data_IF_115586706818
#
_entry.id   IF_115586706818
#
_cell.length_a   1.000
_cell.length_b   1.000
_cell.length_c   1.000
_cell.angle_alpha   90.00
_cell.angle_beta   90.00
_cell.angle_gamma   90.00
#
_symmetry.space_group_name_H-M   'P 1'
#
loop_
_entity.id
_entity.type
_entity.pdbx_description
1 polymer ?
#
# COMPACT_ATOMS: atom_id res chain seq x y z
N UNK A 1 -33.29 -7.77 27.19
CA UNK A 1 -34.33 -7.85 25.46
C UNK A 1 -33.55 -8.03 24.70
N UNK A 2 -33.55 -9.18 23.96
CA UNK A 2 -32.69 -9.71 22.72
C UNK A 2 -33.37 -9.41 21.57
N UNK A 3 -32.47 -8.73 20.80
CA UNK A 3 -32.69 -7.69 19.45
C UNK A 3 -33.36 -8.78 18.62
N UNK A 4 -34.37 -8.68 17.89
CA UNK A 4 -34.82 -9.63 17.15
C UNK A 4 -33.86 -9.60 15.67
N UNK A 5 -34.03 -11.06 15.17
CA UNK A 5 -33.29 -11.36 13.64
C UNK A 5 -33.25 -10.22 12.63
N UNK A 6 -34.45 -9.89 12.67
CA UNK A 6 -34.60 -8.42 11.34
C UNK A 6 -34.33 -7.25 11.47
N UNK A 7 -33.65 -6.95 13.20
CA UNK A 7 -33.06 -5.42 13.79
C UNK A 7 -31.79 -6.05 13.24
N UNK A 8 -31.05 -7.15 13.52
CA UNK A 8 -29.79 -7.60 13.64
C UNK A 8 -29.17 -7.46 12.11
N UNK A 9 -30.43 -7.82 11.55
CA UNK A 9 -29.70 -7.62 9.58
C UNK A 9 -29.71 -6.73 9.22
N UNK A 10 -30.83 -5.54 10.06
CA UNK A 10 -30.49 -3.91 9.41
C UNK A 10 -29.79 -3.60 10.06
N UNK A 11 -29.48 -3.88 11.26
CA UNK A 11 -28.35 -2.84 11.44
C UNK A 11 -26.70 -3.49 10.89
N UNK A 12 -26.74 -4.56 10.68
CA UNK A 12 -25.86 -5.25 10.36
C UNK A 12 -25.33 -4.72 8.56
N UNK A 13 -26.55 -4.10 7.53
CA UNK A 13 -26.56 -3.70 6.06
C UNK A 13 -26.02 -2.17 6.53
N UNK A 14 -27.00 -1.60 7.50
CA UNK A 14 -26.99 0.09 7.88
C UNK A 14 -25.24 0.20 8.04
N UNK A 15 -24.27 -0.44 9.15
CA UNK A 15 -23.07 -0.25 9.06
C UNK A 15 -22.28 -1.25 7.93
N UNK A 16 -22.58 -2.28 6.93
CA UNK A 16 -21.51 -2.42 5.82
C UNK A 16 -21.74 -1.44 4.94
N UNK A 17 -23.09 -0.88 4.66
CA UNK A 17 -22.86 0.79 3.80
C UNK A 17 -22.18 2.00 4.39
N UNK A 18 -22.12 2.02 5.66
CA UNK A 18 -21.23 3.12 6.08
C UNK A 18 -20.04 2.89 5.78
N UNK A 19 -19.52 1.36 6.28
CA UNK A 19 -18.24 1.38 5.85
C UNK A 19 -17.91 1.62 4.70
N UNK A 20 -18.74 1.21 3.38
CA UNK A 20 -18.07 1.33 1.98
C UNK A 20 -18.47 2.80 1.86
N UNK A 21 -18.95 3.63 2.09
CA UNK A 21 -18.84 5.15 2.21
C UNK A 21 -17.75 5.78 2.75
N UNK A 22 -17.13 5.44 3.85
CA UNK A 22 -16.17 5.53 4.61
C UNK A 22 -14.95 5.19 3.61
N UNK A 23 -15.05 4.03 3.18
CA UNK A 23 -13.91 3.77 1.85
C UNK A 23 -13.67 4.43 0.84
N UNK A 24 -14.90 4.78 0.07
CA UNK A 24 -15.02 5.56 -1.19
C UNK A 24 -14.47 6.99 -0.73
N UNK A 25 -14.53 7.41 0.43
CA UNK A 25 -14.65 8.36 0.52
C UNK A 25 -12.77 8.79 0.89
N UNK A 26 -12.44 7.82 1.60
CA UNK A 26 -11.03 7.77 2.25
C UNK A 26 -10.01 7.42 0.57
N UNK A 27 -10.64 6.32 -0.27
CA UNK A 27 -9.86 6.74 -1.26
C UNK A 27 -9.98 7.43 -2.86
N UNK A 28 -11.10 8.39 -2.38
CA UNK A 28 -10.94 9.41 -3.13
C UNK A 28 -10.19 10.87 -2.66
N UNK A 29 -10.24 10.85 -1.47
CA UNK A 29 -9.01 11.73 -0.76
C UNK A 29 -7.51 11.18 -1.25
N UNK A 30 -7.54 10.15 -0.81
CA UNK A 30 -5.85 9.47 -1.19
C UNK A 30 -5.86 9.60 -2.45
N UNK A 31 -6.71 9.61 -3.29
CA UNK A 31 -6.06 9.93 -5.26
C UNK A 31 -5.92 11.27 -5.16
N UNK A 32 -7.25 12.34 -4.48
CA UNK A 32 -6.46 13.61 -4.74
C UNK A 32 -5.19 13.63 -4.11
N UNK A 33 -4.46 13.55 -3.50
CA UNK A 33 -3.36 13.95 -2.50
C UNK A 33 -2.39 12.66 -3.57
N UNK A 34 -1.91 11.71 -4.07
CA UNK A 34 -1.69 10.58 -4.82
C UNK A 34 -1.46 11.46 -6.50
N UNK A 35 -0.15 12.56 -6.31
CA UNK A 35 0.42 13.43 -7.49
C UNK A 35 1.30 12.57 -8.34
N UNK A 36 1.56 12.67 -9.47
CA UNK A 36 2.69 12.25 -10.04
C UNK A 36 3.91 12.33 -9.57
N UNK A 37 4.01 13.65 -8.68
CA UNK A 37 5.52 13.95 -7.58
C UNK A 37 5.17 12.64 -6.65
N UNK A 38 4.48 12.44 -5.95
CA UNK A 38 4.39 11.45 -4.61
C UNK A 38 4.59 9.83 -5.68
N UNK A 39 4.52 9.50 -6.70
CA UNK A 39 4.69 8.29 -7.09
C UNK A 39 6.12 8.19 -7.36
N UNK A 40 6.83 9.43 -7.77
CA UNK A 40 8.26 9.44 -8.17
C UNK A 40 8.98 9.78 -6.79
N UNK A 41 8.92 10.02 -5.59
CA UNK A 41 9.29 9.64 -4.36
C UNK A 41 9.08 8.49 -3.68
N UNK A 42 7.78 7.96 -4.32
CA UNK A 42 7.55 6.94 -3.14
C UNK A 42 8.05 5.81 -3.85
N UNK A 43 8.32 5.54 -5.19
CA UNK A 43 8.81 4.47 -5.84
C UNK A 43 9.71 3.81 -5.38
N UNK A 44 10.72 4.30 -5.07
CA UNK A 44 12.12 3.99 -4.87
C UNK A 44 12.00 3.37 -3.35
N UNK A 45 11.52 3.91 -2.35
CA UNK A 45 11.08 3.57 -1.02
C UNK A 45 10.41 2.12 -1.22
N UNK A 46 8.97 1.61 -1.95
CA UNK A 46 8.53 0.44 -1.99
C UNK A 46 9.05 -0.40 -3.08
N UNK A 47 9.75 0.08 -4.11
CA UNK A 47 11.06 -1.04 -4.91
C UNK A 47 11.53 -1.54 -4.42
N UNK A 48 12.85 -0.65 -3.11
CA UNK A 48 13.25 -1.22 -2.08
C UNK A 48 12.68 -2.31 -1.18
N UNK A 49 11.37 -2.29 -0.16
CA UNK A 49 10.99 -2.96 0.34
C UNK A 49 10.49 -4.16 -0.56
N UNK A 50 10.35 -4.17 -1.79
CA UNK A 50 9.77 -5.84 -2.11
C UNK A 50 11.42 -6.41 -2.46
N UNK A 51 12.38 -5.50 -2.81
CA UNK A 51 13.66 -6.37 -2.63
C UNK A 51 14.32 -6.65 -1.28
N UNK A 52 14.24 -6.22 -0.69
CA UNK A 52 14.89 -6.46 0.60
C UNK A 52 13.54 -8.00 1.11
N UNK A 53 12.65 -7.94 0.81
CA UNK A 53 11.78 -8.91 1.13
C UNK A 53 11.74 -10.24 0.14
N UNK A 54 12.20 -9.73 -0.62
CA UNK A 54 12.94 -11.20 -1.75
C UNK A 54 13.93 -11.88 -1.10
N UNK A 55 14.81 -11.16 -0.73
CA UNK A 55 15.95 -11.57 -0.62
C UNK A 55 15.61 -12.40 0.94
N UNK A 56 15.24 -11.94 1.58
CA UNK A 56 14.86 -12.61 3.21
C UNK A 56 13.92 -13.73 2.69
N UNK A 57 12.81 -14.01 1.72
CA UNK A 57 12.10 -14.72 1.91
C UNK A 57 11.99 -15.62 0.72
N UNK A 58 12.68 -15.78 -0.40
CA UNK A 58 13.16 -16.10 -1.77
C UNK A 58 12.02 -15.71 -2.58
N UNK A 59 10.60 -15.31 -2.49
CA UNK A 59 10.03 -14.65 -3.14
C UNK A 59 9.46 -13.61 -2.60
N UNK A 60 8.74 -12.56 -3.69
CA UNK A 60 8.01 -11.43 -3.67
C UNK A 60 7.06 -11.10 -2.79
N UNK A 61 6.85 -10.14 -2.11
CA UNK A 61 5.26 -9.92 -0.96
C UNK A 61 4.65 -9.95 -2.27
N UNK A 62 3.05 -10.57 -1.81
CA UNK A 62 1.83 -10.15 -2.07
C UNK A 62 1.27 -8.57 -2.24
N UNK A 63 0.48 -8.02 -2.61
CA UNK A 63 -0.18 -6.98 -2.43
C UNK A 63 -0.38 -6.43 -1.07
N UNK A 64 -0.84 -6.83 -0.73
CA UNK A 64 -1.75 -7.33 0.92
C UNK A 64 -0.34 -7.54 1.71
N UNK A 65 1.14 -8.20 1.50
CA UNK A 65 1.87 -8.38 2.40
C UNK A 65 2.25 -6.54 2.75
N UNK A 66 2.51 -6.24 1.19
CA UNK A 66 3.65 -4.99 0.69
C UNK A 66 2.46 -3.70 1.54
N UNK A 67 1.00 -3.64 1.22
CA UNK A 67 0.18 -2.66 1.74
C UNK A 67 0.22 -2.71 3.32
N UNK A 68 0.70 -3.78 4.12
CA UNK A 68 1.18 -3.77 5.27
C UNK A 68 2.22 -2.95 5.45
N UNK A 69 2.88 -3.76 4.88
CA UNK A 69 4.73 -3.15 5.21
C UNK A 69 4.81 -1.19 5.10
N UNK A 70 3.94 -1.14 4.30
CA UNK A 70 4.03 0.64 3.48
C UNK A 70 3.11 1.27 4.30
N UNK A 71 2.24 0.49 5.29
CA UNK A 71 1.49 1.49 6.65
C UNK A 71 1.96 1.41 7.53
N UNK A 72 2.24 0.14 8.13
CA UNK A 72 3.05 0.27 9.22
C UNK A 72 4.51 -0.61 9.80
N UNK A 73 4.98 -0.49 8.50
CA UNK A 73 6.56 -0.78 8.52
C UNK A 73 7.00 0.22 8.56
N UNK A 74 8.69 0.11 8.41
CA UNK A 74 10.02 1.04 8.40
C UNK A 74 9.53 2.39 7.55
N UNK A 75 9.00 1.68 6.36
CA UNK A 75 8.98 2.72 5.07
C UNK A 75 8.00 3.71 5.12
N UNK A 76 6.74 3.72 5.75
CA UNK A 76 5.94 4.34 5.86
C UNK A 76 4.98 5.77 4.58
N UNK A 77 5.25 5.17 3.73
CA UNK A 77 5.43 6.24 2.46
C UNK A 77 4.03 5.97 1.80
N UNK A 78 3.13 5.90 2.20
CA UNK A 78 1.62 6.00 2.35
C UNK A 78 0.88 7.40 3.07
N UNK A 79 0.69 8.31 2.31
CA UNK A 79 -0.35 9.42 3.10
C UNK A 79 -0.62 9.36 4.25
N UNK A 80 -0.29 9.95 5.46
CA UNK A 80 -0.86 9.27 6.73
C UNK A 80 -2.60 9.89 6.84
N UNK A 81 -3.51 9.01 7.33
CA UNK A 81 -4.99 9.18 7.55
C UNK A 81 -4.88 10.79 7.98
N UNK A 82 -5.81 11.32 8.03
CA UNK A 82 -6.22 12.55 8.76
C UNK A 82 -6.52 12.20 9.92
N UNK A 83 -5.67 13.19 10.90
CA UNK A 83 -5.55 13.70 12.42
C UNK A 83 -6.81 13.40 13.00
N UNK A 84 -8.11 13.45 12.75
CA UNK A 84 -8.81 12.78 13.44
C UNK A 84 -9.68 11.81 12.92
N UNK A 85 -9.15 10.77 12.14
CA UNK A 85 -9.76 9.73 11.74
C UNK A 85 -9.24 8.94 12.99
N UNK A 86 -10.54 7.99 12.84
CA UNK A 86 -10.65 7.07 14.31
C UNK A 86 -9.62 5.81 13.72
N UNK A 87 -9.27 4.50 14.44
CA UNK A 87 -8.59 4.22 14.79
C UNK A 87 -9.16 2.94 12.78
N UNK A 88 -10.12 2.82 13.44
CA UNK A 88 -10.73 1.88 12.03
C UNK A 88 -10.50 2.30 10.35
N UNK A 89 -10.73 3.82 10.51
CA UNK A 89 -10.91 4.75 9.11
C UNK A 89 -8.97 4.65 8.96
N UNK A 90 -8.24 4.85 9.76
CA UNK A 90 -6.76 4.57 9.67
C UNK A 90 -6.48 3.43 9.09
N UNK A 91 -6.93 2.30 9.99
CA UNK A 91 -6.66 0.82 9.08
C UNK A 91 -7.12 1.22 7.43
N UNK A 92 -8.48 1.59 7.35
CA UNK A 92 -9.20 1.18 6.32
C UNK A 92 -8.40 2.15 4.90
N UNK A 93 -8.09 3.51 5.95
CA UNK A 93 -7.23 4.43 4.74
C UNK A 93 -5.94 3.91 4.52
N UNK A 94 -5.22 3.53 5.21
CA UNK A 94 -4.09 2.24 4.43
C UNK A 94 -4.18 1.27 3.64
N UNK A 95 -5.00 0.46 3.28
CA UNK A 95 -5.38 -0.26 2.64
C UNK A 95 -5.79 -0.03 0.89
N UNK A 96 -6.89 1.71 0.97
CA UNK A 96 -6.88 2.36 0.05
C UNK A 96 -5.85 3.15 -0.45
N UNK A 97 -5.60 3.70 0.12
CA UNK A 97 -4.16 3.89 -0.14
C UNK A 97 -3.11 3.53 -0.83
N UNK A 98 -2.69 2.03 -0.08
CA UNK A 98 -1.83 0.89 -0.98
C UNK A 98 -3.16 0.83 -2.15
N UNK A 99 -4.26 0.40 -2.09
CA UNK A 99 -5.08 -0.04 -3.67
C UNK A 99 -4.91 0.94 -4.52
N UNK A 100 -4.10 2.41 -4.20
CA UNK A 100 -4.78 3.04 -4.94
C UNK A 100 -3.34 3.67 -5.48
N UNK A 101 -2.27 3.61 -4.34
CA UNK A 101 -1.10 3.84 -5.09
C UNK A 101 -0.54 2.84 -6.63
N UNK A 102 -1.03 1.27 -5.93
CA UNK A 102 -0.65 0.33 -6.92
C UNK A 102 -0.63 0.53 -8.38
N UNK A 103 -1.25 0.82 -8.85
CA UNK A 103 -1.93 0.55 -10.53
C UNK A 103 -1.02 2.33 -11.18
N UNK A 104 -0.32 2.82 -10.35
CA UNK A 104 0.52 4.24 -10.06
C UNK A 104 1.92 3.96 -10.52
N UNK A 105 2.50 3.35 -9.16
CA UNK A 105 3.37 2.65 -9.12
C UNK A 105 3.78 1.40 -10.01
N UNK A 106 2.72 0.86 -10.86
CA UNK A 106 3.22 -0.52 -12.12
C UNK A 106 2.97 0.69 -13.17
N UNK A 107 2.18 1.77 -12.95
CA UNK A 107 2.70 2.60 -14.47
C UNK A 107 3.74 3.03 -14.70
N UNK A 108 4.35 3.52 -13.53
CA UNK A 108 5.28 4.59 -13.18
C UNK A 108 6.71 3.36 -13.76
N UNK A 109 6.57 1.98 -13.59
CA UNK A 109 7.55 0.98 -13.85
C UNK A 109 8.71 0.72 -12.57
N UNK A 110 7.80 1.26 -11.42
CA UNK A 110 8.38 0.76 -9.91
C UNK A 110 8.49 -0.53 -9.35
N UNK A 111 7.05 -1.24 -9.94
CA UNK A 111 6.54 -2.18 -8.98
C UNK A 111 5.93 -2.91 -10.69
N UNK A 112 6.29 -4.48 -10.43
CA UNK A 112 5.76 -5.31 -11.20
C UNK A 112 5.31 -6.58 -10.55
N UNK A 113 3.83 -7.63 -11.17
CA UNK A 113 3.49 -9.33 -11.06
C UNK A 113 4.89 -9.60 -11.38
N UNK A 114 5.14 -10.53 -9.98
CA UNK A 114 6.58 -11.58 -10.59
C UNK A 114 5.79 -12.59 -11.53
N UNK A 115 6.32 -13.71 -11.81
CA UNK A 115 5.79 -15.14 -12.57
C UNK A 115 4.38 -16.11 -11.58
N UNK A 116 5.00 -15.46 -10.42
CA UNK A 116 4.10 -16.29 -9.03
C UNK A 116 2.91 -15.33 -9.32
N UNK A 117 1.29 -16.52 -8.56
CA UNK A 117 0.20 -15.50 -8.77
C UNK A 117 0.48 -14.26 -7.82
N UNK A 118 -0.21 -13.26 -7.91
CA UNK A 118 0.01 -12.47 -6.93
C UNK A 118 1.56 -12.04 -5.82
N UNK A 119 2.61 -12.48 -6.35
CA UNK A 119 3.47 -11.91 -6.06
C UNK A 119 4.07 -11.12 -6.34
N UNK A 120 5.03 -9.97 -6.02
CA UNK A 120 5.89 -8.52 -6.35
C UNK A 120 7.08 -8.83 -6.58
N UNK A 121 7.27 -7.89 -7.67
CA UNK A 121 8.94 -7.64 -7.92
C UNK A 121 9.11 -6.17 -7.91
N UNK A 122 10.69 -5.90 -8.02
CA UNK A 122 10.72 -4.35 -8.50
C UNK A 122 11.14 -4.36 -9.72
N UNK A 123 10.06 -3.26 -10.14
CA UNK A 123 9.94 -2.59 -11.98
C UNK A 123 11.45 -2.27 -12.28
N UNK A 124 11.12 -2.43 -13.80
CA UNK A 124 12.09 -1.83 -14.42
C UNK A 124 13.38 -0.57 -14.72
N UNK A 125 12.45 0.69 -13.70
CA UNK A 125 12.97 1.51 -13.11
C UNK A 125 13.91 1.39 -11.84
N UNK A 126 13.73 0.47 -11.26
CA UNK A 126 14.31 0.00 -9.88
C UNK A 126 15.94 -0.77 -10.17
N UNK A 127 15.87 -0.93 -11.30
CA UNK A 127 17.23 -1.77 -11.74
C UNK A 127 18.36 -0.58 -12.35
N UNK A 128 18.33 0.61 -12.42
CA UNK A 128 18.85 1.16 -12.68
C UNK A 128 19.54 2.21 -10.84
N UNK A 129 18.79 1.97 -9.84
CA UNK A 129 18.84 2.41 -8.43
C UNK A 129 19.06 1.31 -7.80
N UNK A 130 19.21 0.05 -8.23
CA UNK A 130 20.25 -0.91 -7.51
C UNK A 130 21.85 -0.78 -7.92
N UNK A 131 22.20 -0.67 -9.10
CA UNK A 131 23.57 -0.30 -9.51
C UNK A 131 23.93 1.09 -8.85
N UNK A 132 23.38 1.85 -8.36
CA UNK A 132 23.32 3.41 -7.36
C UNK A 132 23.94 2.73 -6.01
N UNK A 133 22.91 2.39 -5.24
CA UNK A 133 22.84 1.33 -3.57
C UNK A 133 23.92 0.61 -3.19
N UNK A 134 24.26 -0.67 -4.66
CA UNK A 134 25.20 -1.11 -4.40
C UNK A 134 26.46 -0.39 -4.47
N UNK A 135 26.56 0.33 -5.59
CA UNK A 135 27.89 1.27 -5.65
C UNK A 135 28.50 2.26 -4.30
N UNK A 136 27.64 2.59 -4.20
CA UNK A 136 27.21 2.76 -1.99
C UNK A 136 27.56 2.52 -1.15
N UNK A 137 27.25 1.12 -0.94
CA UNK A 137 27.21 0.33 -0.23
C UNK A 137 29.22 -0.36 -0.21
N UNK A 138 29.61 -0.32 -1.34
CA UNK A 138 31.26 -0.64 -1.67
C UNK A 138 32.14 0.08 -1.42
N UNK A 139 31.84 0.97 -1.45
CA UNK A 139 32.94 2.63 -1.37
C UNK A 139 33.27 3.03 0.10
N UNK A 140 32.18 2.12 0.99
CA UNK A 140 32.20 2.94 2.86
C UNK A 140 32.92 1.88 3.43
N UNK A 141 33.25 0.19 2.50
CA UNK A 141 34.14 0.09 3.80
C UNK A 141 35.64 -0.09 3.82
#
# INVERSE_FOLDING_TARGET
MSRSPAARLRARAAFREEHHRELAAARRLVLQRFTFTYVASVGPAVARVIAIYRAQHGRGPSWSDLGQELAVGEARVLPPPPAEASTRLAVAWNRAAASAAMPMLRAAGWVEYDRQPHSLRPGPRWSGYEKDLIGQDLSSR
#
